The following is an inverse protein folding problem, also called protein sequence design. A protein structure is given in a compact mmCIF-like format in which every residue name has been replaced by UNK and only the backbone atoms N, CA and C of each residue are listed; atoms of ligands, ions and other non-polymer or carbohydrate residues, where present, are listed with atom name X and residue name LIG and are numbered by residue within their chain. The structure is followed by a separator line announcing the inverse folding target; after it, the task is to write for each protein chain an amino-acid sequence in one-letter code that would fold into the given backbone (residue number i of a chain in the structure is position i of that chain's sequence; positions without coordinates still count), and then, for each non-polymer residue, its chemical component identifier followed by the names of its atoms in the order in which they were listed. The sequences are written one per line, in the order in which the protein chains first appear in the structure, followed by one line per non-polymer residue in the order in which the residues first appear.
data_IF_448269920040
#
_entry.id   IF_448269920040
#
_cell.length_a   1.000
_cell.length_b   1.000
_cell.length_c   1.000
_cell.angle_alpha   90.00
_cell.angle_beta   90.00
_cell.angle_gamma   90.00
#
_symmetry.space_group_name_H-M   'P 1'
#
loop_
_entity.id
_entity.type
_entity.pdbx_description
1 polymer ?
#
# COMPACT_ATOMS: atom_id res chain seq x y z
N UNK A 1 -15.01 11.24 5.35
CA UNK A 1 -15.94 10.28 4.67
C UNK A 1 -16.28 9.37 5.53
N UNK A 2 -17.26 8.25 5.36
CA UNK A 2 -17.86 7.51 5.68
C UNK A 2 -17.22 5.88 4.97
N UNK A 3 -17.41 4.32 5.44
CA UNK A 3 -16.66 3.47 4.67
C UNK A 3 -17.70 3.94 3.30
N UNK A 4 -18.99 3.45 4.08
CA UNK A 4 -20.24 3.36 2.81
C UNK A 4 -20.12 4.21 1.84
N UNK A 5 -20.38 5.81 1.99
CA UNK A 5 -19.58 6.60 0.86
C UNK A 5 -18.28 6.49 -0.14
N UNK A 6 -17.57 5.79 0.76
CA UNK A 6 -15.63 5.59 -0.23
C UNK A 6 -16.33 4.20 -0.99
N UNK A 7 -16.95 3.63 -0.58
CA UNK A 7 -17.12 2.08 -1.20
C UNK A 7 -18.29 2.44 -2.81
N UNK A 8 -19.91 3.47 -2.35
CA UNK A 8 -20.43 3.57 -3.21
C UNK A 8 -19.54 4.53 -4.29
N UNK A 9 -18.54 5.90 -3.89
CA UNK A 9 -17.67 6.81 -4.72
C UNK A 9 -16.59 5.95 -5.74
N UNK A 10 -16.09 5.03 -4.91
CA UNK A 10 -14.89 4.06 -5.44
C UNK A 10 -15.84 3.06 -6.68
N UNK A 11 -16.73 2.51 -6.41
CA UNK A 11 -18.14 1.59 -7.24
C UNK A 11 -18.17 2.85 -8.73
N UNK A 12 -18.73 4.24 -8.33
CA UNK A 12 -19.13 4.57 -9.44
C UNK A 12 -17.87 5.20 -10.48
N UNK A 13 -17.11 5.30 -9.70
CA UNK A 13 -15.49 5.83 -10.47
C UNK A 13 -15.16 4.93 -11.26
N UNK A 14 -15.17 4.12 -11.43
CA UNK A 14 -14.74 2.51 -11.73
C UNK A 14 -15.53 1.87 -12.71
N UNK A 15 -17.25 2.99 -13.28
CA UNK A 15 -18.12 2.61 -14.11
C UNK A 15 -18.08 3.53 -14.99
N UNK A 16 -17.30 4.98 -14.27
CA UNK A 16 -17.65 6.03 -15.24
C UNK A 16 -16.78 6.63 -16.36
N UNK A 17 -17.30 6.50 -17.63
CA UNK A 17 -16.81 6.87 -18.55
C UNK A 17 -15.66 8.26 -18.57
N UNK A 18 -14.46 8.08 -17.94
CA UNK A 18 -13.68 9.79 -17.46
C UNK A 18 -12.92 9.66 -19.37
N UNK A 19 -13.06 9.13 -19.96
CA UNK A 19 -12.56 9.23 -21.27
C UNK A 19 -10.72 8.36 -21.35
N UNK A 20 -9.76 9.01 -22.36
CA UNK A 20 -8.76 7.86 -22.06
C UNK A 20 -7.43 8.90 -21.58
N UNK A 21 -7.04 9.41 -20.53
CA UNK A 21 -6.41 10.20 -19.81
C UNK A 21 -5.95 8.95 -18.68
N UNK A 22 -4.36 9.27 -18.82
CA UNK A 22 -3.35 8.38 -17.99
C UNK A 22 -2.64 9.33 -17.02
N UNK A 23 -2.45 8.97 -15.77
CA UNK A 23 -1.42 10.03 -14.98
C UNK A 23 -0.06 8.74 -15.30
N UNK A 24 1.28 9.66 -15.13
CA UNK A 24 2.45 9.14 -15.52
C UNK A 24 3.51 9.62 -14.53
N UNK A 25 3.56 8.40 -13.58
CA UNK A 25 4.83 8.53 -12.54
C UNK A 25 6.14 8.51 -13.03
N UNK A 26 7.03 9.26 -12.96
CA UNK A 26 8.42 9.15 -14.02
C UNK A 26 9.53 9.29 -12.99
N UNK A 27 10.58 7.92 -13.19
CA UNK A 27 11.81 8.12 -12.68
C UNK A 27 12.99 7.87 -13.20
N UNK A 28 14.46 7.84 -12.96
CA UNK A 28 15.03 7.46 -14.16
C UNK A 28 15.15 6.35 -14.71
N UNK A 29 14.92 5.34 -14.29
CA UNK A 29 14.77 3.76 -14.54
C UNK A 29 13.32 3.14 -14.74
N UNK A 30 12.19 4.35 -14.26
CA UNK A 30 10.63 3.46 -14.36
C UNK A 30 10.01 4.53 -14.72
N UNK A 31 8.86 4.19 -15.34
CA UNK A 31 7.41 4.83 -15.63
C UNK A 31 6.37 4.01 -15.55
N UNK A 32 5.25 4.39 -14.84
CA UNK A 32 4.01 4.20 -13.71
C UNK A 32 2.67 4.79 -14.42
N UNK A 33 1.99 4.29 -14.98
CA UNK A 33 1.16 4.78 -15.75
C UNK A 33 -0.15 4.07 -14.72
N UNK A 34 -1.71 5.15 -14.35
CA UNK A 34 -2.17 5.02 -13.90
C UNK A 34 -3.63 5.75 -14.67
N UNK A 35 -4.78 4.82 -14.54
CA UNK A 35 -5.87 5.61 -14.44
C UNK A 35 -6.44 6.44 -13.85
N UNK A 36 -7.79 7.14 -14.06
CA UNK A 36 -8.04 8.46 -13.15
C UNK A 36 -8.76 8.15 -11.97
N UNK A 37 -8.73 6.66 -11.65
CA UNK A 37 -9.04 6.11 -10.36
C UNK A 37 -7.95 5.75 -9.56
N UNK A 38 -6.39 6.09 -9.70
CA UNK A 38 -5.00 5.80 -9.71
C UNK A 38 -4.72 4.30 -9.55
N UNK A 39 -5.29 3.39 -10.55
CA UNK A 39 -5.21 1.80 -11.08
C UNK A 39 -4.35 1.84 -11.68
N UNK A 40 -3.20 1.21 -11.50
CA UNK A 40 -2.48 0.86 -12.07
C UNK A 40 -2.90 0.17 -13.73
N UNK A 41 -1.96 0.69 -14.59
CA UNK A 41 -2.52 0.28 -16.16
C UNK A 41 -1.51 -0.56 -16.62
N UNK A 42 -0.28 -0.08 -16.70
CA UNK A 42 1.19 -0.89 -16.84
C UNK A 42 2.49 -0.20 -16.06
N UNK A 43 3.54 -0.87 -16.27
CA UNK A 43 5.03 -0.20 -15.84
C UNK A 43 6.09 -0.73 -16.68
N UNK A 44 6.71 0.41 -16.45
CA UNK A 44 7.58 0.31 -17.73
C UNK A 44 8.80 0.20 -16.85
N UNK A 45 10.06 -0.71 -16.78
CA UNK A 45 10.69 -0.65 -15.49
C UNK A 45 12.30 -1.08 -16.65
N UNK A 46 13.55 -0.06 -16.46
CA UNK A 46 15.09 -0.40 -17.32
C UNK A 46 14.40 -0.74 -19.12
N UNK A 47 13.57 0.00 -19.39
CA UNK A 47 12.62 -0.53 -20.17
C UNK A 47 11.70 -1.15 -21.01
N UNK A 48 12.01 -2.57 -20.01
CA UNK A 48 10.90 -3.83 -20.17
C UNK A 48 9.20 -2.94 -19.32
N UNK A 49 7.62 -3.23 -20.42
CA UNK A 49 7.17 -3.09 -20.25
C UNK A 49 6.58 -4.17 -19.53
N UNK A 50 5.70 -4.37 -18.39
CA UNK A 50 5.19 -5.21 -17.28
C UNK A 50 3.70 -5.08 -17.39
N UNK A 51 2.32 -5.82 -17.96
CA UNK A 51 1.23 -5.54 -17.89
C UNK A 51 0.53 -6.08 -16.10
N UNK A 52 -0.22 -5.61 -15.83
CA UNK A 52 -0.78 -5.37 -14.72
C UNK A 52 -0.82 -6.93 -13.74
N UNK A 53 -1.15 -7.63 -14.95
CA UNK A 53 -1.34 -8.99 -14.42
C UNK A 53 -0.29 -9.89 -14.10
N UNK A 54 1.12 -9.60 -14.52
CA UNK A 54 2.34 -9.89 -14.14
C UNK A 54 2.64 -9.11 -12.62
N UNK A 55 2.11 -8.18 -12.11
CA UNK A 55 2.45 -7.02 -11.24
C UNK A 55 1.30 -7.64 -10.04
N UNK A 56 0.31 -8.20 -10.29
CA UNK A 56 -0.56 -8.32 -9.39
C UNK A 56 -0.18 -9.57 -7.98
N UNK A 57 1.14 -10.57 -8.51
CA UNK A 57 1.43 -11.25 -7.43
C UNK A 57 2.59 -10.50 -6.44
N UNK A 58 2.83 -9.49 -6.71
CA UNK A 58 3.64 -9.29 -5.51
C UNK A 58 3.25 -8.88 -4.30
N UNK A 59 2.05 -8.31 -4.11
CA UNK A 59 1.07 -7.82 -2.77
C UNK A 59 0.86 -9.18 -1.69
N UNK A 60 1.36 -10.48 -1.99
CA UNK A 60 0.52 -11.44 -0.56
C UNK A 60 1.66 -12.07 -0.07
N UNK A 61 2.82 -11.36 0.40
CA UNK A 61 3.85 -12.09 1.31
C UNK A 61 3.73 -10.93 2.44
N UNK A 62 3.43 -10.20 2.60
CA UNK A 62 3.90 -9.17 3.66
C UNK A 62 2.97 -8.57 4.89
N UNK A 63 1.70 -9.68 5.40
CA UNK A 63 1.13 -9.43 6.27
C UNK A 63 1.15 -10.58 7.55
N UNK A 64 2.41 -11.42 7.62
CA UNK A 64 2.41 -12.56 8.39
C UNK A 64 3.62 -12.61 9.55
N UNK A 65 3.86 -10.87 9.76
CA UNK A 65 4.81 -10.35 10.76
C UNK A 65 4.11 -9.51 11.77
N UNK A 66 3.09 -10.14 12.78
CA UNK A 66 3.33 -8.93 13.89
C UNK A 66 2.26 -10.41 15.28
N UNK A 67 2.96 -11.09 16.49
CA UNK A 67 2.81 -11.48 17.53
C UNK A 67 4.03 -12.16 18.04
N UNK A 68 4.43 -10.77 19.06
CA UNK A 68 5.27 -10.78 20.03
C UNK A 68 5.01 -9.84 21.19
N UNK A 69 4.28 -10.54 22.03
CA UNK A 69 4.21 -9.51 23.72
C UNK A 69 5.19 -9.70 24.32
N UNK A 70 5.63 -8.62 24.49
CA UNK A 70 6.28 -8.31 25.76
C UNK A 70 5.92 -7.62 27.18
N UNK A 71 5.27 -9.29 27.78
CA UNK A 71 5.21 -8.87 29.30
C UNK A 71 6.74 -8.77 29.90
N UNK A 72 7.15 -7.92 30.64
CA UNK A 72 8.04 -7.57 31.21
C UNK A 72 8.00 -7.49 32.60
N UNK A 73 8.02 -8.12 33.84
CA UNK A 73 7.60 -8.38 34.85
C UNK A 73 7.88 -6.77 36.03
N UNK A 74 7.32 -6.58 36.40
CA UNK A 74 7.34 -5.80 37.74
C UNK A 74 8.17 -5.75 38.72
N UNK A 75 9.38 -6.09 38.77
CA UNK A 75 10.02 -6.32 40.73
C UNK A 75 9.81 -4.60 41.42
N UNK A 76 9.35 -5.00 42.47
CA UNK A 76 9.45 -3.93 43.73
C UNK A 76 10.45 -5.17 44.41
N UNK A 77 11.42 -4.52 45.11
CA UNK A 77 12.22 -4.83 46.61
C UNK A 77 13.27 -4.26 45.92
N UNK A 78 14.00 -3.43 46.45
CA UNK A 78 15.49 -3.60 47.42
C UNK A 78 15.14 -1.79 47.82
N UNK A 79 15.02 -1.57 49.17
CA UNK A 79 14.72 -0.51 50.04
C UNK A 79 16.57 -0.42 50.74
N UNK A 80 17.02 0.99 50.54
CA UNK A 80 18.33 1.26 51.69
C UNK A 80 19.16 0.93 50.87
N UNK A 81 20.15 1.94 50.51
CA UNK A 81 21.63 2.11 51.10
C UNK A 81 22.02 3.17 50.19
N UNK A 82 21.44 4.61 50.72
CA UNK A 82 22.70 5.66 51.15
C UNK A 82 22.92 6.14 52.07
N UNK A 83 24.21 6.04 52.58
CA UNK A 83 25.36 7.19 53.00
C UNK A 83 25.03 7.55 54.73
#
# INVERSE_FOLDING_TARGET
MSEKMWDVTIKHAKTCVMGNKYYVFQGTNYRVFLNPICQLVKAEINGTTYPIQTLSSINREAEDYDDYDMEGESQDEDVMAEI
#
